data_IF_524894955827
#
_entry.id   IF_524894955827
#
_cell.length_a   1.000
_cell.length_b   1.000
_cell.length_c   1.000
_cell.angle_alpha   90.00
_cell.angle_beta   90.00
_cell.angle_gamma   90.00
#
_symmetry.space_group_name_H-M   'P 1'
#
loop_
_entity.id
_entity.type
_entity.pdbx_description
1 polymer ?
#
# COMPACT_ATOMS: atom_id res chain seq x y z
N UNK A 1 -26.54 -16.38 25.93
CA UNK A 1 -25.48 -16.45 24.74
C UNK A 1 -23.60 -16.10 25.81
N UNK A 2 -23.00 -17.45 25.20
CA UNK A 2 -21.79 -17.14 25.69
C UNK A 2 -21.03 -15.95 25.47
N UNK A 3 -20.12 -15.54 25.97
CA UNK A 3 -19.27 -14.51 25.63
C UNK A 3 -18.17 -15.04 24.77
N UNK A 4 -17.63 -16.16 24.51
CA UNK A 4 -16.77 -16.90 23.72
C UNK A 4 -17.22 -16.42 21.85
N UNK A 5 -19.09 -16.52 22.05
CA UNK A 5 -19.33 -16.57 20.70
C UNK A 5 -19.12 -15.00 20.35
N UNK A 6 -19.13 -13.86 21.20
CA UNK A 6 -19.14 -12.65 20.84
C UNK A 6 -17.81 -11.95 20.32
N UNK A 7 -17.30 -12.54 21.46
CA UNK A 7 -15.14 -12.68 21.13
C UNK A 7 -14.76 -13.08 19.59
N UNK A 8 -15.32 -14.32 18.78
CA UNK A 8 -15.29 -14.87 17.84
C UNK A 8 -16.11 -13.97 16.83
N UNK A 9 -17.12 -13.66 17.09
CA UNK A 9 -17.82 -12.42 16.13
C UNK A 9 -17.10 -11.39 15.52
N UNK A 10 -16.80 -10.65 17.39
CA UNK A 10 -15.55 -9.74 16.97
C UNK A 10 -14.30 -9.89 16.96
N UNK A 11 -14.02 -11.01 16.49
CA UNK A 11 -12.30 -11.37 15.99
C UNK A 11 -12.78 -11.28 14.22
N UNK A 12 -14.21 -12.26 14.34
CA UNK A 12 -14.35 -12.58 12.76
C UNK A 12 -14.58 -10.66 11.77
N UNK A 13 -15.08 -9.95 12.54
CA UNK A 13 -15.63 -8.55 12.39
C UNK A 13 -14.27 -7.71 12.30
N UNK A 14 -12.92 -8.36 13.44
CA UNK A 14 -11.46 -7.97 13.77
C UNK A 14 -10.66 -8.06 12.22
N UNK A 15 -11.49 -9.18 11.30
CA UNK A 15 -10.60 -9.58 10.09
C UNK A 15 -11.31 -8.50 9.19
N UNK A 16 -12.54 -8.47 9.12
CA UNK A 16 -12.96 -7.88 7.85
C UNK A 16 -13.10 -6.12 7.72
N UNK A 17 -12.80 -5.51 9.46
CA UNK A 17 -12.59 -4.41 9.56
C UNK A 17 -11.11 -3.91 8.39
N UNK A 18 -9.96 -4.98 9.24
CA UNK A 18 -8.87 -4.64 8.96
C UNK A 18 -8.42 -5.03 7.51
N UNK A 19 -9.14 -6.22 6.67
CA UNK A 19 -9.57 -6.22 5.14
C UNK A 19 -10.37 -4.97 4.47
N UNK A 20 -11.17 -3.83 4.85
CA UNK A 20 -11.70 -3.60 4.73
C UNK A 20 -10.91 -1.79 4.56
N UNK A 21 -9.98 -1.44 6.21
CA UNK A 21 -8.86 -0.46 5.80
C UNK A 21 -8.42 -0.97 5.14
N UNK A 22 -7.57 -1.98 4.88
CA UNK A 22 -6.55 -2.93 3.87
C UNK A 22 -6.55 -2.37 1.90
N UNK A 23 -8.01 -2.66 2.31
CA UNK A 23 -8.69 -2.30 0.30
C UNK A 23 -8.53 -1.26 0.25
N UNK A 24 -8.95 -0.32 1.22
CA UNK A 24 -8.89 1.14 0.74
C UNK A 24 -7.35 1.72 1.00
N UNK A 25 -6.41 1.54 1.75
CA UNK A 25 -5.02 1.38 1.40
C UNK A 25 -4.50 1.07 0.44
N UNK A 26 -4.91 0.22 -0.07
CA UNK A 26 -4.42 -0.63 -1.45
C UNK A 26 -4.55 0.15 -2.64
N UNK A 27 -6.18 0.21 -2.75
CA UNK A 27 -7.16 1.33 -3.69
C UNK A 27 -5.77 2.85 -4.05
N UNK A 28 -5.96 3.29 -2.57
CA UNK A 28 -5.34 4.57 -2.36
C UNK A 28 -3.66 4.87 -2.77
N UNK A 29 -2.81 3.65 -2.47
CA UNK A 29 -1.97 3.36 -2.64
C UNK A 29 -1.68 2.80 -4.25
N UNK A 30 -2.42 2.21 -4.58
CA UNK A 30 -2.30 2.18 -6.44
C UNK A 30 -2.49 3.07 -7.02
N UNK A 31 -3.01 4.07 -6.60
CA UNK A 31 -3.43 5.45 -7.25
C UNK A 31 -2.50 6.19 -7.30
N UNK A 32 -2.07 6.32 -6.39
CA UNK A 32 -0.72 7.01 -6.03
C UNK A 32 0.35 6.72 -6.86
N UNK A 33 0.69 5.04 -6.80
CA UNK A 33 1.47 4.78 -7.82
C UNK A 33 1.35 5.05 -9.24
N UNK A 34 0.41 5.35 -9.48
CA UNK A 34 -0.05 5.35 -10.76
C UNK A 34 -0.04 6.71 -11.92
N UNK A 35 -0.52 7.26 -10.38
CA UNK A 35 -0.85 9.27 -10.90
C UNK A 35 0.17 9.75 -10.53
N UNK A 36 1.18 10.12 -9.47
CA UNK A 36 1.69 11.30 -8.94
C UNK A 36 3.49 10.31 -9.18
N UNK A 37 4.17 11.27 -9.08
CA UNK A 37 6.05 10.38 -9.23
C UNK A 37 6.68 11.34 -7.79
N UNK A 38 5.51 11.16 -6.35
CA UNK A 38 6.25 11.31 -5.39
C UNK A 38 6.87 10.61 -4.85
N UNK A 39 7.64 10.39 -3.81
CA UNK A 39 8.85 9.67 -3.15
C UNK A 39 7.69 8.31 -2.36
N UNK A 40 7.92 7.14 -2.28
CA UNK A 40 7.47 6.38 -1.82
C UNK A 40 7.84 6.19 -0.48
N UNK A 41 8.84 6.91 0.33
CA UNK A 41 8.39 7.63 1.84
C UNK A 41 6.80 8.28 2.09
N UNK A 42 7.12 9.37 0.87
CA UNK A 42 5.56 10.12 1.00
C UNK A 42 4.23 9.93 1.19
N UNK A 43 4.20 8.75 0.13
CA UNK A 43 3.38 7.91 -0.03
C UNK A 43 3.19 7.03 1.05
N UNK A 44 4.19 6.27 1.38
CA UNK A 44 3.91 5.30 2.70
C UNK A 44 3.03 6.45 4.14
N UNK A 45 3.62 7.98 4.40
CA UNK A 45 3.11 8.25 5.54
C UNK A 45 1.78 8.81 5.07
N UNK A 46 1.39 8.88 4.13
CA UNK A 46 0.37 9.49 3.49
C UNK A 46 -0.94 8.03 3.52
N UNK A 47 -0.56 6.95 3.27
CA UNK A 47 -1.41 5.59 3.48
C UNK A 47 -1.05 4.99 4.66
N UNK A 48 -0.47 5.40 5.69
CA UNK A 48 -0.48 5.11 7.38
C UNK A 48 0.64 3.91 7.15
N UNK A 49 1.21 3.93 6.31
CA UNK A 49 2.45 2.92 6.76
C UNK A 49 3.39 3.70 8.17
N UNK A 50 3.96 2.43 8.24
CA UNK A 50 5.34 2.95 9.09
C UNK A 50 6.83 3.44 8.60
N UNK A 51 6.66 2.43 7.34
CA UNK A 51 7.90 3.30 6.60
C UNK A 51 7.86 2.50 5.27
N UNK A 52 8.54 3.38 4.32
CA UNK A 52 8.57 2.57 2.40
C UNK A 52 8.91 1.14 2.51
N UNK A 53 9.77 0.31 3.69
CA UNK A 53 9.74 -1.01 3.72
C UNK A 53 8.32 -1.85 3.75
N UNK A 54 7.68 -1.39 4.62
CA UNK A 54 5.97 -1.67 5.28
C UNK A 54 5.59 -1.97 3.54
N UNK A 55 5.53 -0.60 2.97
CA UNK A 55 4.89 -0.03 2.02
C UNK A 55 5.06 -1.40 0.86
N UNK A 56 6.39 -1.47 0.38
CA UNK A 56 6.89 -2.37 -0.12
C UNK A 56 6.19 -3.91 -0.52
N UNK A 57 6.13 -4.48 1.14
CA UNK A 57 5.44 -5.55 0.90
C UNK A 57 4.06 -5.37 1.46
N UNK A 58 3.54 -4.60 1.67
CA UNK A 58 1.66 -4.53 1.50
C UNK A 58 1.92 -4.53 -0.36
N UNK A 59 2.64 -3.92 -1.06
CA UNK A 59 2.17 -3.41 -2.82
C UNK A 59 2.68 -4.92 -3.36
N UNK A 60 3.87 -5.53 -2.60
CA UNK A 60 4.11 -6.83 -3.67
C UNK A 60 3.13 -8.30 -3.13
N UNK A 61 2.54 -7.64 -1.77
CA UNK A 61 1.32 -8.89 -1.59
C UNK A 61 0.41 -8.81 -1.69
N UNK A 62 0.08 -7.33 -2.71
CA UNK A 62 -1.31 -7.04 -3.01
C UNK A 62 -1.36 -7.51 -4.84
N UNK A 63 -0.07 -6.62 -4.95
CA UNK A 63 0.11 -6.98 -6.98
C UNK A 63 1.14 -7.92 -7.50
N UNK A 64 1.92 -8.38 -6.59
CA UNK A 64 3.10 -9.17 -6.98
C UNK A 64 4.50 -8.58 -7.31
N UNK A 65 4.10 -7.13 -7.82
CA UNK A 65 5.04 -6.01 -8.22
C UNK A 65 5.61 -5.29 -7.44
N UNK A 66 7.19 -5.03 -7.75
CA UNK A 66 7.41 -3.98 -6.42
C UNK A 66 6.40 -2.24 -7.12
N UNK A 67 6.76 -1.44 -6.22
CA UNK A 67 5.76 0.01 -6.48
C UNK A 67 6.88 0.90 -7.23
N UNK A 68 7.79 0.24 -7.97
CA UNK A 68 9.16 0.85 -8.67
C UNK A 68 8.40 0.07 -10.34
N UNK A 69 7.70 -1.25 -10.44
CA UNK A 69 8.04 -1.66 -11.75
C UNK A 69 6.48 -1.09 -11.80
N UNK A 70 5.38 -0.80 -10.89
CA UNK A 70 3.85 -0.32 -11.62
C UNK A 70 4.36 1.26 -11.81
N UNK A 71 5.28 2.01 -11.40
CA UNK A 71 5.54 3.19 -12.13
C UNK A 71 6.04 3.24 -12.96
N UNK A 72 6.90 2.27 -13.83
CA UNK A 72 7.58 2.07 -14.72
C UNK A 72 6.33 1.89 -15.80
N UNK A 73 5.71 0.95 -15.33
CA UNK A 73 4.32 0.70 -16.36
C UNK A 73 3.42 1.66 -16.56
N UNK A 74 3.33 2.33 -15.82
CA UNK A 74 2.47 3.87 -16.24
C UNK A 74 3.06 4.82 -16.52
N UNK A 75 4.41 4.90 -17.05
CA UNK A 75 5.29 5.79 -17.73
C UNK A 75 5.61 7.08 -16.57
N UNK A 76 5.25 6.35 -15.29
CA UNK A 76 6.28 7.61 -14.60
C UNK A 76 7.50 7.84 -13.85
N UNK A 77 8.14 6.21 -14.57
CA UNK A 77 9.46 6.66 -14.35
C UNK A 77 10.13 7.36 -14.40
N UNK A 78 10.78 8.55 -14.12
CA UNK A 78 11.63 9.19 -14.55
C UNK A 78 12.72 9.01 -15.35
N UNK A 79 13.28 9.31 -16.04
CA UNK A 79 14.84 8.74 -16.84
C UNK A 79 15.83 8.94 -16.14
N UNK A 80 16.45 7.75 -16.03
CA UNK A 80 17.67 7.47 -15.07
C UNK A 80 18.44 9.37 -15.30
N UNK A 81 19.08 9.12 -13.58
CA UNK A 81 19.87 10.47 -13.30
C UNK A 81 20.46 10.78 -14.61
N UNK A 82 20.23 12.29 -14.82
CA UNK A 82 21.27 13.04 -15.83
C UNK A 82 22.26 13.43 -15.01
N UNK A 83 23.52 13.10 -14.79
CA UNK A 83 24.70 13.46 -14.42
C UNK A 83 25.02 14.81 -14.74
N UNK A 84 24.80 16.01 -14.25
CA UNK A 84 25.49 16.79 -14.84
C UNK A 84 26.42 16.91 -13.39
N UNK A 85 28.05 17.08 -13.71
CA UNK A 85 28.69 17.37 -14.62
C UNK A 85 28.94 19.01 -13.79
#
# INVERSE_FOLDING_TARGET
>A
MSPRTLQRRLRELGTTWREEVESVRQERTMELLRTTDVPLQVIAARVGYSDMRALRRAVRRWDGRAPRDIRNAAGLAAPAPRSGG
#
